data_IF_832009227338
#
_entry.id   IF_832009227338
#
_cell.length_a   1.000
_cell.length_b   1.000
_cell.length_c   1.000
_cell.angle_alpha   90.00
_cell.angle_beta   90.00
_cell.angle_gamma   90.00
#
_symmetry.space_group_name_H-M   'P 1'
#
loop_
_entity.id
_entity.type
_entity.pdbx_description
1 polymer ?
#
# COMPACT_ATOMS: atom_id res chain seq x y z
N UNK A 1 -13.80 18.30 -10.56
CA UNK A 1 -14.41 17.24 -9.29
C UNK A 1 -13.38 16.44 -8.53
N UNK A 2 -12.93 15.67 -9.29
CA UNK A 2 -12.15 14.82 -8.28
C UNK A 2 -10.78 14.95 -7.60
N UNK A 3 -9.93 15.92 -8.66
CA UNK A 3 -8.67 16.57 -7.15
C UNK A 3 -9.09 16.88 -5.97
N UNK A 4 -10.81 17.34 -6.03
CA UNK A 4 -10.93 18.09 -4.63
C UNK A 4 -11.08 16.38 -3.66
N UNK A 5 -11.77 15.56 -4.31
CA UNK A 5 -11.73 13.90 -3.40
C UNK A 5 -10.31 13.59 -2.38
N UNK A 6 -9.31 13.59 -3.45
CA UNK A 6 -8.14 12.84 -3.60
C UNK A 6 -7.27 14.23 -2.34
N UNK A 7 -7.07 15.06 -2.74
CA UNK A 7 -7.25 16.37 -1.35
C UNK A 7 -7.70 16.22 -0.58
N UNK A 8 -8.95 16.21 -0.28
CA UNK A 8 -10.15 15.91 1.02
C UNK A 8 -9.47 15.09 1.52
N UNK A 9 -8.70 13.90 1.36
CA UNK A 9 -8.43 12.65 2.06
C UNK A 9 -6.78 12.83 2.03
N UNK A 10 -5.78 13.55 1.72
CA UNK A 10 -4.86 13.94 1.87
C UNK A 10 -4.86 14.89 3.48
N UNK A 11 -5.84 15.29 3.09
CA UNK A 11 -6.23 16.87 4.12
C UNK A 11 -6.62 16.27 5.67
N UNK A 12 -7.10 14.86 5.53
CA UNK A 12 -8.04 14.16 6.67
C UNK A 12 -6.81 13.18 7.37
N UNK A 13 -6.04 12.88 6.35
CA UNK A 13 -4.66 12.01 6.94
C UNK A 13 -3.50 13.19 7.72
N UNK A 14 -3.81 14.20 7.03
CA UNK A 14 -2.34 15.40 7.49
C UNK A 14 -3.49 15.74 9.07
N UNK A 15 -4.72 16.15 9.26
CA UNK A 15 -5.43 16.44 10.60
C UNK A 15 -5.17 15.51 11.41
N UNK A 16 -5.42 14.14 10.77
CA UNK A 16 -5.43 12.99 12.05
C UNK A 16 -3.72 13.07 12.72
N UNK A 17 -2.66 12.69 11.54
CA UNK A 17 -0.82 13.21 12.35
C UNK A 17 -1.44 14.27 13.22
N UNK A 18 -1.67 15.46 12.97
CA UNK A 18 -1.60 16.59 14.25
C UNK A 18 -2.29 16.51 15.09
N UNK A 19 -3.26 15.81 14.95
CA UNK A 19 -3.99 15.53 15.97
C UNK A 19 -3.80 14.65 16.89
N UNK A 20 -2.74 13.42 16.40
CA UNK A 20 -2.58 12.46 16.89
C UNK A 20 -0.61 13.01 17.92
N UNK A 21 -0.09 14.16 17.53
CA UNK A 21 0.47 14.96 17.94
C UNK A 21 0.65 15.70 18.82
N UNK A 22 -0.93 16.09 19.47
CA UNK A 22 -1.67 16.86 20.33
C UNK A 22 -0.70 15.50 21.92
N UNK A 23 -0.38 15.93 22.96
CA UNK A 23 -0.65 15.31 23.83
C UNK A 23 -2.14 15.11 24.64
N UNK A 24 -2.78 14.44 25.07
CA UNK A 24 -3.87 14.28 25.51
C UNK A 24 -5.37 14.43 24.69
N UNK A 25 -4.54 14.79 23.42
CA UNK A 25 -6.05 14.87 22.49
C UNK A 25 -6.90 13.40 21.96
N UNK A 26 -6.68 11.94 22.66
CA UNK A 26 -7.34 11.14 22.34
C UNK A 26 -8.29 10.85 22.79
N UNK A 27 -9.32 10.38 22.29
CA UNK A 27 -11.24 10.14 22.45
C UNK A 27 -11.30 9.00 23.52
N UNK A 28 -11.03 9.05 24.43
CA UNK A 28 -11.79 7.82 25.10
C UNK A 28 -10.80 6.37 25.17
N UNK A 29 -9.41 6.62 25.09
CA UNK A 29 -8.56 5.03 25.30
C UNK A 29 -8.30 4.82 23.97
N UNK A 30 -8.75 5.33 22.94
CA UNK A 30 -8.20 4.49 21.66
C UNK A 30 -6.60 4.44 21.75
N UNK A 31 -6.25 2.86 21.39
CA UNK A 31 -5.17 2.74 21.11
C UNK A 31 -3.99 3.38 19.97
N UNK A 32 -2.59 3.88 20.27
CA UNK A 32 -1.95 4.60 18.98
C UNK A 32 -1.97 3.52 17.88
N UNK A 33 -1.97 2.72 17.95
CA UNK A 33 -1.97 1.50 16.78
C UNK A 33 -3.16 1.20 15.98
N UNK A 34 -4.56 1.59 16.91
CA UNK A 34 -5.67 1.82 15.51
C UNK A 34 -5.75 2.49 15.25
N UNK A 35 -5.57 4.14 15.65
CA UNK A 35 -5.05 5.36 14.74
C UNK A 35 -3.94 5.07 13.56
N UNK A 36 -3.25 4.77 14.03
CA UNK A 36 -1.77 4.89 12.97
C UNK A 36 -1.89 2.99 11.77
N UNK A 37 -3.13 2.44 11.86
CA UNK A 37 -3.56 1.53 10.99
C UNK A 37 -4.91 2.34 10.16
N UNK A 38 -5.47 3.00 10.73
CA UNK A 38 -6.64 3.91 10.00
C UNK A 38 -5.91 4.93 9.28
N UNK A 39 -4.66 5.05 9.67
CA UNK A 39 -3.87 6.01 8.82
C UNK A 39 -3.01 5.83 7.56
N UNK A 40 -2.57 4.59 7.84
CA UNK A 40 -2.01 3.77 6.37
C UNK A 40 -3.03 3.48 5.36
N UNK A 41 -4.54 2.54 6.44
CA UNK A 41 -5.32 2.21 5.25
C UNK A 41 -5.77 3.40 4.21
N UNK A 42 -6.11 4.71 4.66
CA UNK A 42 -6.75 5.92 4.47
C UNK A 42 -5.55 6.32 3.07
N UNK A 43 -4.28 5.83 3.48
CA UNK A 43 -2.67 6.12 2.58
C UNK A 43 -3.13 5.26 1.51
N UNK A 44 -2.98 3.56 1.48
CA UNK A 44 -3.36 2.95 0.48
C UNK A 44 -4.54 3.10 -0.31
N UNK A 45 -5.59 3.38 0.30
CA UNK A 45 -6.95 3.68 -0.39
C UNK A 45 -6.87 4.86 -0.92
N UNK A 46 -6.53 6.33 -0.99
CA UNK A 46 -5.62 7.49 -1.63
C UNK A 46 -5.00 6.55 -2.70
N UNK A 47 -4.08 6.09 -2.66
CA UNK A 47 -3.33 5.50 -3.79
C UNK A 47 -4.18 4.52 -4.96
N UNK A 48 -4.61 3.65 -4.31
CA UNK A 48 -5.90 3.19 -5.52
C UNK A 48 -6.10 3.76 -5.85
N UNK A 49 -7.20 4.74 -5.73
CA UNK A 49 -8.16 5.74 -6.02
C UNK A 49 -7.29 6.71 -7.13
N UNK A 50 -6.02 6.66 -6.84
CA UNK A 50 -5.42 7.86 -8.01
C UNK A 50 -5.08 6.55 -8.71
N UNK A 51 -4.92 5.47 -8.83
CA UNK A 51 -4.43 4.75 -10.36
C UNK A 51 -5.45 4.05 -10.79
N UNK A 52 -6.97 3.87 -10.27
CA UNK A 52 -8.37 3.69 -10.85
C UNK A 52 -7.74 4.80 -11.82
N UNK A 53 -7.94 6.25 -11.62
CA UNK A 53 -8.58 7.13 -12.73
C UNK A 53 -6.87 7.80 -12.97
N UNK A 54 -6.14 7.05 -13.32
CA UNK A 54 -5.54 7.21 -14.46
C UNK A 54 -5.56 6.40 -15.74
N UNK A 55 -5.00 7.24 -16.53
CA UNK A 55 -5.42 6.86 -18.09
C UNK A 55 -4.77 5.34 -18.23
N UNK A 56 -5.17 4.56 -17.34
CA UNK A 56 -3.81 3.27 -18.18
C UNK A 56 -4.26 2.81 -19.30
N UNK A 57 -3.81 2.24 -20.02
CA UNK A 57 -4.39 1.33 -21.34
C UNK A 57 -4.13 -0.18 -20.62
N UNK A 58 -5.42 -0.58 -21.29
CA UNK A 58 -5.79 -2.23 -20.98
C UNK A 58 -4.68 -3.37 -20.75
N UNK A 59 -3.56 -2.99 -21.62
CA UNK A 59 -2.83 -3.80 -21.73
C UNK A 59 -1.60 -3.27 -20.87
N UNK A 60 -1.77 -1.93 -20.14
CA UNK A 60 -0.51 -1.79 -19.09
C UNK A 60 -1.14 -2.44 -17.44
N UNK A 61 -2.31 -1.95 -17.72
CA UNK A 61 -3.40 -2.72 -16.57
C UNK A 61 -2.75 -4.25 -16.30
N UNK A 62 -2.88 -4.80 -17.30
CA UNK A 62 -2.58 -6.26 -17.37
C UNK A 62 -0.95 -6.95 -16.97
N UNK A 63 -0.39 -5.88 -17.93
CA UNK A 63 1.30 -5.91 -17.23
C UNK A 63 1.39 -5.65 -15.79
N UNK A 64 0.73 -4.38 -14.93
CA UNK A 64 0.80 -4.45 -13.82
C UNK A 64 0.16 -5.61 -12.98
N UNK A 65 -0.68 -6.44 -13.27
CA UNK A 65 -1.43 -7.49 -12.69
C UNK A 65 -0.47 -8.84 -12.77
N UNK A 66 0.11 -8.88 -13.86
CA UNK A 66 1.40 -10.30 -13.73
C UNK A 66 2.26 -9.83 -13.17
N UNK A 67 3.11 -8.17 -13.08
CA UNK A 67 4.30 -7.96 -11.79
C UNK A 67 3.87 -8.31 -10.49
N UNK A 68 2.69 -7.97 -10.42
CA UNK A 68 2.24 -8.37 -9.09
C UNK A 68 1.60 -9.38 -8.80
N UNK A 69 1.85 -10.77 -9.21
CA UNK A 69 1.02 -11.68 -9.03
C UNK A 69 2.76 -12.83 -8.93
N UNK A 70 3.74 -12.10 -9.98
CA UNK A 70 5.18 -12.63 -9.73
C UNK A 70 5.56 -12.15 -8.28
N UNK A 71 5.37 -10.98 -8.04
CA UNK A 71 6.18 -10.43 -6.82
C UNK A 71 5.31 -11.43 -5.17
N UNK A 72 3.91 -11.44 -5.60
CA UNK A 72 3.00 -12.30 -4.49
C UNK A 72 4.13 -13.89 -4.63
N UNK A 73 4.08 -14.10 -5.72
CA UNK A 73 4.51 -15.84 -5.64
C UNK A 73 5.91 -15.82 -5.05
N UNK A 74 6.70 -14.76 -5.70
CA UNK A 74 8.05 -14.73 -5.21
C UNK A 74 8.05 -14.41 -3.35
N UNK A 75 7.19 -14.42 -2.74
CA UNK A 75 7.22 -14.12 -1.81
C UNK A 75 7.21 -15.76 -1.08
N UNK A 76 6.47 -16.51 -1.51
CA UNK A 76 5.68 -17.55 -0.97
C UNK A 76 7.13 -18.29 -0.38
N UNK A 77 7.92 -18.98 -1.32
CA UNK A 77 8.62 -19.94 -0.99
C UNK A 77 9.61 -19.39 -0.39
N UNK A 78 10.02 -17.60 -0.50
CA UNK A 78 11.23 -17.37 0.16
C UNK A 78 10.64 -16.31 1.56
N UNK A 79 9.67 -16.67 2.18
CA UNK A 79 9.17 -16.56 3.35
C UNK A 79 10.08 -17.05 4.51
N UNK A 80 10.87 -18.74 4.37
CA UNK A 80 11.43 -18.83 5.14
C UNK A 80 13.27 -18.03 4.95
N UNK A 81 13.32 -17.77 4.22
CA UNK A 81 14.62 -17.17 3.81
C UNK A 81 14.77 -15.74 4.43
N UNK A 82 14.99 -15.38 5.72
CA UNK A 82 15.45 -13.91 6.16
C UNK A 82 16.17 -13.36 5.07
N UNK A 83 16.03 -11.90 4.88
CA UNK A 83 16.67 -11.23 4.17
C UNK A 83 16.65 -11.13 1.84
N UNK A 84 16.41 -12.05 1.89
CA UNK A 84 16.13 -12.22 0.03
C UNK A 84 14.35 -12.21 0.02
N UNK A 85 13.79 -11.48 -0.29
CA UNK A 85 12.44 -11.19 -0.79
C UNK A 85 12.86 -10.11 -2.23
N UNK A 86 12.82 -11.14 -3.43
CA UNK A 86 12.72 -10.64 -4.66
C UNK A 86 11.30 -9.92 -5.27
N UNK A 87 10.28 -10.11 -4.21
CA UNK A 87 8.92 -9.43 -4.49
C UNK A 87 9.82 -7.57 -4.38
N UNK A 88 10.59 -6.89 -3.34
CA UNK A 88 10.98 -5.76 -3.60
C UNK A 88 11.88 -5.66 -4.25
N UNK A 89 12.21 -6.20 -5.53
CA UNK A 89 12.90 -5.46 -6.20
C UNK A 89 12.02 -5.95 -7.47
N UNK A 90 11.02 -6.66 -7.92
CA UNK A 90 10.05 -6.55 -9.35
C UNK A 90 9.32 -5.46 -8.73
N UNK A 91 9.01 -4.97 -7.41
CA UNK A 91 7.84 -3.60 -7.19
C UNK A 91 9.09 -2.24 -7.45
N UNK A 92 10.52 -2.43 -6.65
CA UNK A 92 11.10 -0.93 -7.37
C UNK A 92 11.21 -1.22 -9.09
N UNK A 93 11.65 -2.05 -10.10
CA UNK A 93 11.56 -2.11 -11.45
C UNK A 93 10.17 -1.60 -12.15
N UNK A 94 9.66 -1.79 -11.34
CA UNK A 94 7.62 -1.66 -11.93
C UNK A 94 8.06 0.07 -11.55
N UNK A 95 7.88 0.01 -10.48
CA UNK A 95 7.84 1.43 -10.17
C UNK A 95 9.03 2.52 -10.78
N UNK A 96 10.22 2.23 -10.90
CA UNK A 96 11.17 2.50 -12.07
C UNK A 96 10.12 2.73 -13.57
N UNK A 97 9.93 1.79 -13.88
CA UNK A 97 9.42 1.82 -15.78
C UNK A 97 7.98 2.15 -16.20
N UNK A 98 7.02 1.85 -14.68
CA UNK A 98 5.61 2.75 -15.16
C UNK A 98 5.45 3.57 -14.38
N UNK A 99 6.32 4.24 -13.17
CA UNK A 99 6.08 5.08 -12.57
C UNK A 99 5.68 4.77 -11.42
N UNK A 100 6.27 5.57 -10.16
CA UNK A 100 5.50 5.38 -8.37
C UNK A 100 4.71 5.18 -7.85
N UNK A 101 3.07 5.52 -8.78
CA UNK A 101 1.79 5.40 -8.39
C UNK A 101 1.81 3.65 -8.87
N UNK A 102 2.57 3.35 -9.89
CA UNK A 102 2.39 2.01 -9.92
C UNK A 102 2.94 0.74 -9.18
N UNK A 103 4.22 0.98 -9.66
CA UNK A 103 4.96 0.50 -8.07
C UNK A 103 4.21 0.61 -6.99
N UNK A 104 3.80 1.82 -6.39
CA UNK A 104 2.63 1.65 -4.96
C UNK A 104 1.44 0.34 -5.09
N UNK A 105 1.00 0.47 -6.31
CA UNK A 105 -0.42 -0.81 -6.56
C UNK A 105 0.33 -2.14 -6.39
N UNK A 106 1.46 -2.73 -7.17
CA UNK A 106 2.05 -3.56 -7.25
C UNK A 106 2.76 -3.96 -5.85
N UNK A 107 3.41 -2.90 -5.37
CA UNK A 107 3.73 -3.55 -3.88
C UNK A 107 2.36 -4.01 -3.05
N UNK A 108 1.44 -3.08 -3.00
CA UNK A 108 0.35 -3.49 -1.95
C UNK A 108 -0.77 -4.32 -2.37
N UNK A 109 -0.74 -4.60 -3.71
CA UNK A 109 -1.38 -5.76 -4.12
C UNK A 109 -0.16 -7.33 -4.02
N UNK A 110 0.57 -7.27 -4.19
CA UNK A 110 1.33 -8.37 -3.95
C UNK A 110 1.54 -8.82 -2.57
N UNK A 111 1.75 -8.00 -1.64
CA UNK A 111 1.71 -8.02 -0.45
C UNK A 111 0.20 -8.40 -0.04
N UNK A 112 -1.12 -8.35 -0.54
CA UNK A 112 -1.99 -8.96 0.25
C UNK A 112 -2.42 -9.86 -0.27
N UNK A 113 -2.14 -10.60 -2.07
CA UNK A 113 -2.05 -11.62 -2.42
C UNK A 113 -1.23 -12.40 -1.86
N UNK A 114 -0.14 -12.87 -1.70
CA UNK A 114 0.71 -13.35 -0.77
C UNK A 114 0.66 -13.61 0.39
N UNK A 115 -0.37 -13.15 1.13
CA UNK A 115 -1.11 -13.11 2.75
C UNK A 115 -2.45 -14.14 2.54
N UNK A 116 -3.09 -14.22 1.26
CA UNK A 116 -3.97 -15.59 1.44
C UNK A 116 -3.65 -16.49 1.71
N UNK A 117 -1.48 -17.07 1.26
CA UNK A 117 -1.07 -18.30 1.53
C UNK A 117 -0.26 -18.31 2.79
N UNK A 118 0.04 -16.94 3.48
CA UNK A 118 0.98 -16.51 4.50
C UNK A 118 0.14 -16.62 5.66
N UNK A 119 -1.25 -16.42 5.58
CA UNK A 119 -2.18 -15.79 6.35
C UNK A 119 -2.11 -14.19 6.38
N UNK A 120 -3.24 -13.94 6.66
CA UNK A 120 -4.15 -12.54 6.68
C UNK A 120 -4.55 -11.87 8.45
N UNK A 121 -3.67 -10.84 8.73
CA UNK A 121 -3.84 -10.72 10.23
C UNK A 121 -3.86 -8.81 10.20
N UNK A 122 -3.58 -8.20 11.66
CA UNK A 122 -3.51 -6.93 11.74
C UNK A 122 -1.76 -5.96 11.28
N UNK A 123 -1.07 -7.10 10.50
CA UNK A 123 -0.30 -6.63 9.82
C UNK A 123 -0.24 -6.44 8.39
N UNK A 124 -1.72 -6.88 7.76
CA UNK A 124 -1.75 -7.05 6.22
C UNK A 124 -1.51 -5.13 5.70
N UNK A 125 -2.14 -4.12 6.27
CA UNK A 125 -2.05 -3.07 5.57
C UNK A 125 -0.50 -2.56 5.96
N UNK A 126 0.01 -3.00 6.89
CA UNK A 126 1.69 -2.47 6.97
C UNK A 126 2.46 -3.09 6.07
N UNK A 127 2.39 -4.37 5.79
CA UNK A 127 2.91 -4.50 4.68
C UNK A 127 3.06 -4.57 3.14
N UNK A 128 1.51 -4.30 2.90
CA UNK A 128 1.00 -3.36 1.69
C UNK A 128 1.68 -2.39 1.52
N UNK A 129 1.53 -1.25 2.33
CA UNK A 129 2.44 0.06 2.60
C UNK A 129 3.54 0.22 2.28
N UNK A 130 4.24 -0.97 2.97
CA UNK A 130 5.30 -1.40 2.90
C UNK A 130 6.59 -1.23 1.91
N UNK A 131 5.93 -2.37 0.85
CA UNK A 131 6.18 -2.66 -0.42
C UNK A 131 5.68 -1.77 -1.13
N UNK A 132 4.69 -1.09 -0.83
CA UNK A 132 4.08 -0.23 -1.88
C UNK A 132 5.16 0.84 -1.58
N UNK A 133 6.28 1.74 -0.53
CA UNK A 133 7.22 2.27 -0.65
C UNK A 133 8.32 1.93 -1.01
N UNK A 134 8.59 0.51 -1.62
CA UNK A 134 9.93 0.40 -2.45
C UNK A 134 10.36 1.08 -3.26
#
# INVERSE_FOLDING_TARGET
>A
MWKKGFWLIVIAIASILVVSLVPGSMPGGASWALLATLIVSLAITAFFWRFEKSTNSSLEVALIATMAALAAVSRVPFAIISGLQPTTFIVMITGYVFGAQTGFVVGAVAGLVSNFFLGQGPWTPWQMFAWGMC
#
